data_IF_678673906872
#
_entry.id   IF_678673906872
#
_cell.length_a   1.000
_cell.length_b   1.000
_cell.length_c   1.000
_cell.angle_alpha   90.00
_cell.angle_beta   90.00
_cell.angle_gamma   90.00
#
_symmetry.space_group_name_H-M   'P 1'
#
loop_
_entity.id
_entity.type
_entity.pdbx_description
1 polymer ?
#
# COMPACT_ATOMS: atom_id res chain seq x y z
N UNK A 1 -4.16 23.50 -18.30
CA UNK A 1 -3.30 22.63 -17.87
C UNK A 1 -2.70 22.56 -16.15
N UNK A 2 -3.06 21.21 -15.61
CA UNK A 2 -2.72 21.50 -14.07
C UNK A 2 -0.83 21.77 -14.08
N UNK A 3 -0.23 22.06 -13.54
CA UNK A 3 1.38 22.63 -13.88
C UNK A 3 2.53 21.24 -13.32
N UNK A 4 1.97 20.72 -12.17
CA UNK A 4 2.30 19.62 -11.30
C UNK A 4 1.59 18.24 -11.50
N UNK A 5 2.08 17.55 -12.66
CA UNK A 5 1.53 16.36 -12.87
C UNK A 5 1.80 14.85 -12.27
N UNK A 6 3.12 14.79 -11.85
CA UNK A 6 3.48 13.63 -11.27
C UNK A 6 3.24 12.88 -10.21
N UNK A 7 3.74 11.75 -10.23
CA UNK A 7 3.53 11.25 -8.71
C UNK A 7 4.68 11.55 -7.86
N UNK A 8 3.74 12.07 -6.71
CA UNK A 8 4.95 12.42 -5.54
C UNK A 8 4.75 11.87 -4.24
N UNK A 9 4.04 10.52 -4.82
CA UNK A 9 4.03 9.32 -3.92
C UNK A 9 3.93 7.95 -4.40
N UNK A 10 4.65 6.90 -3.83
CA UNK A 10 5.04 5.39 -4.51
C UNK A 10 4.85 4.64 -3.08
N UNK A 11 4.20 3.73 -3.61
CA UNK A 11 3.61 2.33 -2.92
C UNK A 11 4.01 0.99 -2.74
N UNK A 12 4.87 0.35 -2.50
CA UNK A 12 4.49 -1.01 -2.62
C UNK A 12 3.62 -1.77 -1.97
N UNK A 13 2.55 -2.40 -2.35
CA UNK A 13 1.14 -2.67 -2.02
C UNK A 13 1.12 -4.32 -2.22
N UNK A 14 2.13 -4.84 -2.30
CA UNK A 14 2.31 -6.08 -1.48
C UNK A 14 2.76 -6.26 0.11
N UNK A 15 3.39 -5.08 0.51
CA UNK A 15 3.01 -4.82 2.27
C UNK A 15 2.00 -4.92 3.02
N UNK A 16 0.72 -4.30 2.01
CA UNK A 16 -0.47 -4.29 2.60
C UNK A 16 -0.96 -6.10 3.07
N UNK A 17 -0.81 -6.98 2.25
CA UNK A 17 -0.88 -8.63 2.84
C UNK A 17 0.32 -8.79 3.73
N UNK A 18 1.43 -8.84 3.85
CA UNK A 18 2.29 -9.11 4.47
C UNK A 18 2.04 -8.47 6.12
N UNK A 19 1.58 -7.26 6.14
CA UNK A 19 1.34 -6.92 7.68
C UNK A 19 0.15 -7.27 7.87
N UNK A 20 -1.19 -7.62 6.93
CA UNK A 20 -1.94 -8.02 8.04
C UNK A 20 -1.78 -9.58 8.41
N UNK A 21 -0.73 -10.14 7.38
CA UNK A 21 -0.09 -11.80 8.02
C UNK A 21 0.63 -11.70 9.60
N UNK A 22 1.34 -10.33 9.27
CA UNK A 22 2.18 -10.33 10.58
C UNK A 22 1.90 -9.00 11.77
N UNK A 23 0.53 -8.88 11.72
CA UNK A 23 -0.20 -7.85 12.52
C UNK A 23 0.69 -6.35 13.13
N UNK A 24 0.87 -6.27 11.18
CA UNK A 24 1.70 -4.57 11.17
C UNK A 24 3.01 -4.47 11.37
N UNK A 25 3.65 -6.05 12.02
CA UNK A 25 5.18 -6.00 11.75
C UNK A 25 5.62 -6.45 10.63
N UNK A 26 6.76 -5.29 10.06
CA UNK A 26 7.79 -5.53 8.84
C UNK A 26 8.93 -6.12 9.04
N UNK A 27 9.05 -7.36 8.32
CA UNK A 27 10.34 -8.44 9.37
C UNK A 27 11.49 -8.08 8.43
N UNK A 28 11.31 -7.35 7.38
CA UNK A 28 12.59 -7.33 6.50
C UNK A 28 13.39 -5.54 7.53
N UNK A 29 12.30 -4.52 7.57
CA UNK A 29 12.78 -3.68 8.36
C UNK A 29 12.91 -3.88 10.18
N UNK A 30 12.67 -4.92 10.50
CA UNK A 30 13.05 -5.07 11.93
C UNK A 30 11.85 -4.06 12.94
N UNK A 31 10.49 -3.56 12.30
CA UNK A 31 9.60 -2.56 12.84
C UNK A 31 8.35 -2.88 12.82
N UNK A 32 7.78 -2.04 14.01
CA UNK A 32 6.41 -2.07 13.33
C UNK A 32 5.72 -1.38 12.55
N UNK A 33 5.66 -1.55 11.58
CA UNK A 33 4.89 -0.36 10.50
C UNK A 33 3.67 0.30 10.70
N UNK A 34 2.59 -0.73 10.61
CA UNK A 34 1.10 -0.89 10.46
C UNK A 34 0.72 -0.78 11.52
N UNK A 35 -0.64 -0.43 11.68
CA UNK A 35 -1.30 -0.98 12.65
C UNK A 35 -1.61 -2.16 13.46
N UNK A 36 -1.68 -2.45 14.49
CA UNK A 36 -1.73 -3.46 15.17
C UNK A 36 -3.71 -4.19 14.73
N UNK A 37 -3.90 -5.07 13.66
CA UNK A 37 -4.50 -5.65 13.39
C UNK A 37 -4.92 -7.46 13.91
N UNK A 38 -4.48 -7.67 14.68
CA UNK A 38 -4.44 -9.12 15.30
C UNK A 38 -3.47 -9.99 14.66
N UNK A 39 -3.42 -10.71 15.75
CA UNK A 39 -2.72 -12.19 15.45
C UNK A 39 -3.38 -12.74 14.52
N UNK A 40 -2.83 -13.32 13.17
CA UNK A 40 -3.30 -14.10 11.89
C UNK A 40 -3.37 -15.15 12.24
N UNK A 41 -2.52 -16.31 13.20
CA UNK A 41 -2.52 -17.41 13.44
C UNK A 41 -4.13 -17.68 13.93
N UNK A 42 -4.81 -16.52 14.75
CA UNK A 42 -6.33 -16.70 15.43
C UNK A 42 -6.87 -16.73 14.85
N UNK A 43 -6.74 -16.28 13.53
CA UNK A 43 -8.36 -15.62 12.23
C UNK A 43 -9.15 -17.17 12.31
N UNK A 44 -10.34 -17.08 12.39
CA UNK A 44 -10.90 -18.25 12.10
C UNK A 44 -12.21 -18.30 10.66
N UNK A 45 -11.89 -16.94 9.85
CA UNK A 45 -12.56 -16.75 9.02
C UNK A 45 -11.98 -15.65 8.29
N UNK A 46 -12.14 -15.55 6.76
CA UNK A 46 -11.47 -14.91 6.08
C UNK A 46 -12.08 -13.36 5.82
N UNK A 47 -13.27 -12.87 6.39
CA UNK A 47 -13.42 -11.80 6.54
C UNK A 47 -12.70 -11.22 7.70
N UNK A 48 -12.22 -11.50 8.51
CA UNK A 48 -11.22 -11.59 9.95
C UNK A 48 -10.22 -11.34 9.01
N UNK A 49 -9.54 -11.69 8.25
CA UNK A 49 -7.92 -11.51 7.16
C UNK A 49 -8.62 -10.71 5.95
N UNK A 50 -9.27 -10.29 5.84
CA UNK A 50 -9.52 -9.48 4.86
C UNK A 50 -9.81 -7.74 5.56
N UNK A 51 -10.34 -7.97 6.46
CA UNK A 51 -10.41 -6.65 7.41
C UNK A 51 -9.03 -6.27 7.96
N UNK A 52 -8.47 -7.35 7.93
CA UNK A 52 -6.72 -7.09 8.74
C UNK A 52 -6.22 -6.25 7.22
N UNK A 53 -6.47 -7.03 6.40
CA UNK A 53 -5.39 -6.00 5.07
C UNK A 53 -6.27 -4.77 4.98
N UNK A 54 -7.56 -4.65 4.92
CA UNK A 54 -8.66 -3.52 4.57
C UNK A 54 -7.88 -2.47 5.61
N UNK A 55 -7.77 -3.13 6.82
CA UNK A 55 -7.59 -1.56 7.62
C UNK A 55 -5.44 -1.29 7.31
N UNK A 56 -4.87 -2.26 6.91
CA UNK A 56 -3.38 -2.08 6.69
C UNK A 56 -3.05 -1.21 5.55
N UNK A 57 -4.17 -1.39 4.68
CA UNK A 57 -4.31 -0.55 3.04
C UNK A 57 -4.82 0.43 3.65
N UNK A 58 -5.78 0.83 4.02
CA UNK A 58 -6.31 2.08 4.46
C UNK A 58 -4.95 3.41 5.58
N UNK A 59 -4.16 2.32 6.23
CA UNK A 59 -3.45 2.98 7.22
C UNK A 59 -1.95 3.42 6.27
N UNK A 60 -1.61 2.42 4.90
CA UNK A 60 -0.73 2.66 4.08
C UNK A 60 -1.05 4.20 3.26
N UNK A 61 -1.95 4.00 2.67
CA UNK A 61 -2.76 4.72 1.51
C UNK A 61 -2.91 6.63 2.32
N UNK A 62 -3.26 6.06 3.49
CA UNK A 62 -3.38 7.16 4.38
C UNK A 62 -1.94 7.99 4.51
N UNK A 63 -1.13 7.46 4.34
CA UNK A 63 0.12 7.90 5.14
C UNK A 63 0.82 8.27 4.02
N UNK A 64 0.68 8.08 2.87
CA UNK A 64 0.88 8.47 1.60
C UNK A 64 0.22 9.79 1.29
N UNK A 65 -1.11 9.85 1.39
CA UNK A 65 -1.71 10.48 1.12
C UNK A 65 -2.00 11.90 1.94
N UNK A 66 -0.92 11.90 3.60
CA UNK A 66 -1.15 12.67 4.22
C UNK A 66 0.51 13.41 4.12
N UNK A 67 1.66 12.78 3.68
CA UNK A 67 2.35 12.99 3.33
C UNK A 67 2.73 13.62 2.23
N UNK A 68 1.89 13.38 1.25
CA UNK A 68 1.37 14.40 -0.18
C UNK A 68 1.05 16.15 -0.04
N UNK A 69 -0.03 15.70 0.91
CA UNK A 69 -0.94 17.02 1.41
C UNK A 69 0.23 17.33 2.46
N UNK A 70 1.14 17.87 2.78
CA UNK A 70 1.80 18.38 3.98
C UNK A 70 2.99 18.97 2.75
N UNK A 71 3.39 18.14 1.62
CA UNK A 71 4.97 18.67 0.58
C UNK A 71 3.89 19.83 -0.12
N UNK A 72 2.74 19.46 -0.43
CA UNK A 72 1.82 20.64 -1.70
C UNK A 72 1.56 21.79 -1.19
N UNK A 73 1.54 21.49 0.34
CA UNK A 73 1.11 22.94 1.24
C UNK A 73 2.32 23.40 1.46
N UNK A 74 4.09 23.14 1.98
CA UNK A 74 4.75 23.76 2.06
C UNK A 74 5.57 24.01 1.06
N UNK A 75 5.79 23.24 -0.20
CA UNK A 75 6.73 23.50 -1.48
C UNK A 75 6.53 24.93 -1.63
N UNK A 76 5.55 25.63 -1.96
CA UNK A 76 5.63 26.80 -2.21
C UNK A 76 6.17 28.07 -1.47
N UNK A 77 6.84 27.77 -0.21
CA UNK A 77 7.23 28.58 0.57
C UNK A 77 9.00 28.18 0.47
N UNK A 78 9.07 26.96 -0.17
CA UNK A 78 10.68 26.61 -0.37
C UNK A 78 11.42 26.41 -2.03
N UNK A 79 10.22 25.94 -3.27
CA UNK A 79 10.74 25.03 -3.89
C UNK A 79 10.03 25.98 -5.35
N UNK A 80 9.99 27.45 -5.19
CA UNK A 80 9.61 27.84 -6.15
C UNK A 80 10.61 27.09 -7.89
N UNK A 81 9.32 27.33 -9.06
CA UNK A 81 9.73 27.04 -9.98
C UNK A 81 9.63 28.03 -11.46
N UNK A 82 10.07 29.10 -11.33
CA UNK A 82 9.77 30.38 -12.24
C UNK A 82 9.90 30.40 -13.78
N UNK A 83 10.95 29.02 -14.25
CA UNK A 83 10.69 28.82 -15.65
C UNK A 83 9.86 28.15 -15.93
N UNK A 84 9.14 27.30 -15.05
CA UNK A 84 8.13 26.40 -15.59
C UNK A 84 6.32 27.18 -15.58
N UNK A 85 6.67 28.04 -14.39
CA UNK A 85 5.76 28.87 -14.11
C UNK A 85 5.32 29.92 -15.26
N UNK A 86 6.69 30.02 -16.20
CA UNK A 86 6.35 30.92 -17.02
C UNK A 86 5.63 30.26 -18.70
N UNK A 87 5.84 28.77 -18.38
CA UNK A 87 5.43 27.73 -19.38
C UNK A 87 3.89 27.59 -19.34
N UNK A 88 3.25 28.39 -18.28
CA UNK A 88 1.66 27.95 -18.08
C UNK A 88 0.89 29.12 -18.67
N UNK A 89 -0.11 29.61 -18.51
CA UNK A 89 -1.17 30.31 -18.71
C UNK A 89 -1.59 30.16 -17.33
N UNK A 90 -2.28 29.79 -16.45
CA UNK A 90 -2.94 29.81 -15.32
C UNK A 90 -1.61 30.93 -14.31
N UNK A 91 -0.81 30.35 -14.46
CA UNK A 91 0.48 30.58 -13.44
C UNK A 91 0.53 32.34 -14.02
N UNK A 92 0.63 33.03 -15.36
CA UNK A 92 1.16 33.75 -15.78
C UNK A 92 0.08 34.85 -15.62
N UNK A 93 -1.33 34.28 -15.96
CA UNK A 93 -2.83 35.24 -15.92
C UNK A 93 -2.75 35.69 -14.34
N UNK A 94 -2.52 34.62 -13.69
CA UNK A 94 -2.67 34.49 -12.12
C UNK A 94 -1.34 35.24 -11.21
N UNK A 95 -0.11 35.75 -11.93
CA UNK A 95 1.01 36.05 -11.34
C UNK A 95 1.61 34.68 -9.97
N UNK A 96 0.97 33.88 -10.12
CA UNK A 96 1.44 32.49 -9.07
C UNK A 96 2.25 31.61 -9.91
N UNK A 97 3.02 31.11 -8.73
CA UNK A 97 3.82 30.06 -9.15
C UNK A 97 3.15 28.48 -9.16
N UNK A 98 3.66 27.66 -10.07
CA UNK A 98 3.31 26.54 -10.49
C UNK A 98 3.26 25.46 -9.50
N UNK A 99 3.89 25.72 -8.41
CA UNK A 99 3.84 24.85 -7.09
C UNK A 99 2.92 25.35 -6.58
N UNK A 100 2.34 26.79 -6.56
CA UNK A 100 1.32 27.28 -5.59
C UNK A 100 -0.18 26.55 -5.53
N UNK A 101 -0.42 25.61 -5.02
CA UNK A 101 -1.78 24.96 -4.61
C UNK A 101 -3.01 25.46 -4.69
N UNK A 102 -3.14 27.16 -5.01
CA UNK A 102 -3.94 27.84 -4.89
C UNK A 102 -4.68 27.73 -6.66
N UNK A 103 -5.75 27.63 -6.19
CA UNK A 103 -6.82 27.47 -7.83
C UNK A 103 -6.65 26.20 -8.34
N UNK A 104 -6.18 25.47 -7.81
CA UNK A 104 -5.20 23.75 -8.24
C UNK A 104 -6.93 23.01 -8.08
N UNK A 105 -7.66 22.27 -9.34
CA UNK A 105 -8.03 21.19 -9.37
C UNK A 105 -6.80 20.29 -8.53
N UNK A 106 -7.31 19.73 -7.05
CA UNK A 106 -6.68 18.53 -6.57
C UNK A 106 -5.62 17.74 -7.90
N UNK A 107 -4.49 17.81 -7.69
CA UNK A 107 -3.49 16.33 -7.98
C UNK A 107 -3.31 15.66 -6.93
N UNK A 108 -3.66 14.51 -6.49
CA UNK A 108 -3.50 13.62 -5.57
C UNK A 108 -2.83 12.30 -5.82
N UNK A 109 -2.02 12.27 -6.98
CA UNK A 109 -1.99 11.24 -7.75
C UNK A 109 -0.97 10.60 -6.86
N UNK A 110 -1.00 9.05 -6.36
CA UNK A 110 -0.58 7.94 -5.69
C UNK A 110 -0.31 7.27 -6.51
N UNK A 111 0.76 6.38 -6.68
CA UNK A 111 1.13 5.39 -7.69
C UNK A 111 1.30 3.95 -6.97
N UNK A 112 0.67 3.46 -6.94
CA UNK A 112 0.40 1.89 -6.54
C UNK A 112 1.02 0.81 -7.35
N UNK A 113 2.24 -0.27 -7.23
CA UNK A 113 3.28 -0.65 -7.40
C UNK A 113 2.21 -2.14 -6.91
N UNK A 114 2.64 -3.54 -7.26
CA UNK A 114 2.55 -4.75 -6.88
C UNK A 114 0.85 -4.95 -6.16
N UNK A 115 -0.25 -4.38 -7.00
CA UNK A 115 -1.43 -4.26 -6.39
C UNK A 115 -1.75 -6.18 -6.67
N UNK A 116 -1.53 -6.67 -7.41
CA UNK A 116 -1.96 -7.64 -8.17
C UNK A 116 -2.06 -8.96 -6.77
N UNK A 117 -1.22 -9.03 -6.25
CA UNK A 117 -0.11 -9.49 -5.48
C UNK A 117 -0.91 -9.86 -4.15
N UNK A 118 -2.10 -8.75 -3.89
CA UNK A 118 -3.00 -8.78 -2.79
C UNK A 118 -4.14 -9.81 -3.31
N UNK A 119 -4.35 -9.53 -4.48
CA UNK A 119 -5.69 -10.31 -4.86
C UNK A 119 -5.49 -11.55 -5.05
N UNK A 120 -4.24 -12.07 -5.26
CA UNK A 120 -3.97 -13.37 -5.71
C UNK A 120 -3.70 -13.70 -4.18
N UNK A 121 -3.01 -13.35 -2.76
CA UNK A 121 -2.87 -13.76 -2.08
C UNK A 121 -3.88 -14.13 -1.20
N UNK A 122 -4.86 -12.96 -1.11
CA UNK A 122 -6.44 -13.43 -0.68
C UNK A 122 -6.89 -14.09 -1.02
N UNK A 123 -6.95 -14.56 -2.28
CA UNK A 123 -7.31 -15.84 -2.62
C UNK A 123 -6.83 -16.80 -2.38
N UNK A 124 -5.50 -17.00 -2.58
CA UNK A 124 -5.40 -18.33 -2.30
C UNK A 124 -5.39 -18.53 -0.60
N UNK A 125 -5.45 -17.36 -0.11
CA UNK A 125 -5.84 -17.71 1.34
C UNK A 125 -7.37 -18.48 1.84
N UNK A 126 -8.26 -17.47 1.08
CA UNK A 126 -9.49 -17.88 1.32
C UNK A 126 -10.00 -19.33 0.76
N UNK A 127 -9.49 -19.83 -0.66
CA UNK A 127 -9.47 -21.14 -0.79
C UNK A 127 -8.66 -22.41 -0.13
N UNK A 128 -7.68 -22.43 -0.02
CA UNK A 128 -6.65 -23.21 0.43
C UNK A 128 -6.56 -23.36 2.27
N UNK A 129 -6.92 -21.99 2.95
CA UNK A 129 -7.38 -22.08 4.55
C UNK A 129 -8.69 -22.21 4.86
N UNK A 130 -9.29 -21.40 4.74
CA UNK A 130 -10.82 -21.17 4.33
C UNK A 130 -12.05 -22.33 3.68
N UNK A 131 -11.87 -21.95 2.49
CA UNK A 131 -12.98 -22.87 2.11
C UNK A 131 -12.65 -24.54 2.05
N UNK A 132 -11.50 -24.78 1.61
CA UNK A 132 -11.10 -26.09 1.08
C UNK A 132 -10.49 -26.57 2.88
N UNK A 133 -9.78 -25.34 3.67
CA UNK A 133 -9.33 -26.06 4.76
C UNK A 133 -8.12 -27.22 4.82
N UNK A 134 -7.47 -27.15 3.47
CA UNK A 134 -6.19 -27.69 3.31
C UNK A 134 -4.74 -27.42 4.32
N UNK A 135 -5.04 -26.19 4.48
CA UNK A 135 -4.14 -25.77 5.31
C UNK A 135 -4.89 -24.86 6.41
N UNK A 136 -4.09 -24.43 7.93
CA UNK A 136 -4.34 -23.72 8.93
C UNK A 136 -3.35 -22.04 8.75
N UNK A 137 -4.32 -21.44 9.00
CA UNK A 137 -3.52 -20.07 9.74
C UNK A 137 -2.45 -20.09 9.74
N UNK A 138 -2.01 -20.65 10.85
CA UNK A 138 -0.58 -21.07 11.62
C UNK A 138 0.33 -21.63 10.66
N UNK A 139 -0.15 -22.86 9.98
CA UNK A 139 1.18 -23.24 9.14
C UNK A 139 1.23 -22.41 7.88
N UNK A 140 0.50 -21.50 7.57
CA UNK A 140 0.40 -20.45 6.37
C UNK A 140 1.45 -19.16 7.40
N UNK A 141 1.27 -18.84 8.32
CA UNK A 141 2.44 -17.47 8.94
C UNK A 141 3.45 -18.12 9.03
N UNK A 142 4.05 -19.47 9.48
CA UNK A 142 4.72 -20.18 9.35
C UNK A 142 5.54 -20.78 8.43
N UNK A 143 4.61 -21.02 7.75
CA UNK A 143 5.27 -21.36 6.28
C UNK A 143 6.23 -20.25 5.24
N UNK A 144 5.48 -18.83 5.87
CA UNK A 144 5.83 -17.74 5.20
C UNK A 144 7.23 -17.38 5.92
N UNK A 145 7.24 -17.10 7.59
CA UNK A 145 8.75 -16.90 8.10
C UNK A 145 9.51 -17.63 7.81
N UNK A 146 9.06 -18.92 7.62
CA UNK A 146 10.53 -20.00 7.12
C UNK A 146 10.48 -19.74 5.32
N UNK A 147 10.08 -18.48 4.97
CA UNK A 147 10.41 -18.74 3.31
C UNK A 147 10.11 -19.62 3.00
N UNK A 148 8.91 -20.49 2.85
CA UNK A 148 8.53 -21.81 2.38
C UNK A 148 9.66 -23.11 2.78
N UNK A 149 10.79 -22.70 3.85
CA UNK A 149 11.71 -23.94 3.48
C UNK A 149 11.18 -25.08 4.55
N UNK A 150 11.27 -26.54 3.53
CA UNK A 150 10.38 -27.42 4.09
C UNK A 150 9.27 -27.79 4.24
N UNK A 151 8.53 -26.34 3.50
CA UNK A 151 6.81 -26.92 2.96
C UNK A 151 7.22 -26.13 1.45
N UNK A 152 7.38 -27.06 0.48
CA UNK A 152 7.67 -26.87 -0.55
C UNK A 152 6.04 -27.38 -1.79
N UNK A 153 5.60 -28.52 -0.81
CA UNK A 153 4.14 -28.74 -1.43
C UNK A 153 2.99 -28.01 -1.07
N UNK A 154 3.11 -27.07 0.23
CA UNK A 154 2.28 -25.70 0.26
C UNK A 154 2.54 -24.75 -0.51
N UNK A 155 3.87 -24.23 -0.86
CA UNK A 155 4.26 -23.60 -1.93
C UNK A 155 3.68 -23.72 -3.19
N UNK A 156 3.85 -24.98 -3.41
CA UNK A 156 3.04 -25.56 -5.00
C UNK A 156 1.83 -25.24 -5.39
N UNK A 157 0.90 -25.40 -4.05
CA UNK A 157 -0.85 -25.20 -3.77
C UNK A 157 -0.77 -23.83 -4.48
N UNK A 158 -0.24 -23.01 -3.31
CA UNK A 158 -0.58 -21.42 -3.77
C UNK A 158 -0.39 -20.77 -4.89
N UNK A 159 0.58 -21.89 -5.87
CA UNK A 159 1.35 -21.21 -7.19
C UNK A 159 0.10 -21.88 -8.42
N UNK A 160 -0.79 -22.84 -8.35
CA UNK A 160 -1.04 -23.49 -9.01
C UNK A 160 -2.42 -24.22 -8.88
N UNK A 161 -2.99 -24.06 -7.64
CA UNK A 161 -4.57 -24.26 -7.06
C UNK A 161 -5.16 -23.30 -6.72
N UNK A 162 -4.86 -22.03 -7.31
CA UNK A 162 -5.61 -20.61 -6.97
C UNK A 162 -6.89 -19.89 -8.28
#
# INVERSE_FOLDING_TARGET
AQPIRMATATANCAKMIEYALFDGYDPVFRMQMGPHTGDARKFTSFEQLYEAWRQQMRWIMGTLARAMTSGRMHNRDYEGVPFRSALYERCVEQGTDAIDPEGERGNAWITFFTWVENADSLAAAKKLVFDEKKYTMTELVDALEANWEGREEMRLDFVRNV
#
